data_IF_944523453157
#
_entry.id   IF_944523453157
#
_cell.length_a   1.000
_cell.length_b   1.000
_cell.length_c   1.000
_cell.angle_alpha   90.00
_cell.angle_beta   90.00
_cell.angle_gamma   90.00
#
_symmetry.space_group_name_H-M   'P 1'
#
loop_
_entity.id
_entity.type
_entity.pdbx_description
1 polymer ?
#
# COMPACT_ATOMS: atom_id res chain seq x y z
N UNK A 1 3.46 14.85 -63.06
CA UNK A 1 4.17 14.98 -61.94
C UNK A 1 3.42 15.54 -60.61
N UNK A 2 2.05 15.67 -61.13
CA UNK A 2 0.90 16.34 -59.61
C UNK A 2 0.89 14.73 -58.84
N UNK A 3 0.63 13.86 -59.98
CA UNK A 3 0.04 12.72 -58.91
C UNK A 3 0.78 12.13 -57.56
N UNK A 4 2.36 11.43 -57.95
CA UNK A 4 3.03 11.46 -56.99
C UNK A 4 3.57 11.99 -55.82
N UNK A 5 2.83 13.39 -55.32
CA UNK A 5 3.16 13.88 -54.64
C UNK A 5 1.94 13.70 -52.98
N UNK A 6 0.49 13.94 -54.23
CA UNK A 6 -0.66 13.63 -53.37
C UNK A 6 -0.34 12.01 -52.81
N UNK A 7 -0.23 11.12 -53.46
CA UNK A 7 -0.31 10.42 -52.72
C UNK A 7 0.95 9.86 -51.83
N UNK A 8 2.21 10.16 -52.20
CA UNK A 8 3.15 10.57 -50.78
C UNK A 8 2.59 11.41 -49.89
N UNK A 9 1.92 12.50 -50.12
CA UNK A 9 1.21 13.20 -48.67
C UNK A 9 0.11 12.75 -48.04
N UNK A 10 -0.06 11.41 -48.64
CA UNK A 10 -1.60 10.87 -47.85
C UNK A 10 -1.11 9.95 -47.27
N UNK A 11 -0.03 9.30 -47.94
CA UNK A 11 0.87 7.99 -47.29
C UNK A 11 0.90 8.64 -45.59
N UNK A 12 1.83 9.38 -45.55
CA UNK A 12 2.33 9.92 -44.78
C UNK A 12 1.16 10.56 -43.50
N UNK A 13 0.28 11.12 -44.28
CA UNK A 13 -1.02 11.73 -43.02
C UNK A 13 -1.43 10.01 -42.52
N UNK A 14 -1.88 9.12 -43.34
CA UNK A 14 -2.22 7.93 -42.62
C UNK A 14 -1.20 7.49 -41.65
N UNK A 15 0.40 7.14 -41.88
CA UNK A 15 1.40 6.59 -41.19
C UNK A 15 1.19 7.75 -39.62
N UNK A 16 1.27 9.19 -39.47
CA UNK A 16 0.44 10.06 -38.74
C UNK A 16 -0.58 9.82 -38.00
N UNK A 17 -1.45 9.46 -38.75
CA UNK A 17 -2.89 8.75 -38.09
C UNK A 17 -2.81 7.93 -37.14
N UNK A 18 -1.73 6.72 -37.73
CA UNK A 18 -2.24 5.66 -37.08
C UNK A 18 -0.70 5.77 -35.59
N UNK A 19 0.07 6.08 -36.03
CA UNK A 19 1.22 6.49 -34.98
C UNK A 19 0.20 7.62 -33.66
N UNK A 20 -0.50 8.21 -33.96
CA UNK A 20 -1.98 8.54 -32.89
C UNK A 20 -2.97 7.65 -32.07
N UNK A 21 -3.10 6.72 -32.76
CA UNK A 21 -3.80 5.52 -32.20
C UNK A 21 -3.48 4.91 -31.27
N UNK A 22 -2.00 4.41 -31.43
CA UNK A 22 -1.00 3.89 -30.34
C UNK A 22 -0.79 4.33 -29.09
N UNK A 23 -1.12 5.70 -28.76
CA UNK A 23 -1.51 5.81 -27.15
C UNK A 23 -2.52 5.65 -26.72
N UNK A 24 -2.43 4.13 -25.76
CA UNK A 24 -3.33 3.49 -25.08
C UNK A 24 -3.19 5.01 -23.98
N UNK A 25 -3.80 5.67 -23.02
CA UNK A 25 -3.87 6.10 -22.03
C UNK A 25 -3.29 5.08 -20.79
N UNK A 26 -2.31 5.49 -20.53
CA UNK A 26 -1.76 4.79 -19.18
C UNK A 26 -2.74 4.85 -18.31
N UNK A 27 -3.68 4.35 -17.99
CA UNK A 27 -4.45 4.57 -16.80
C UNK A 27 -4.17 5.53 -15.36
N UNK A 28 -4.73 6.34 -15.41
CA UNK A 28 -4.23 6.84 -14.24
C UNK A 28 -4.60 6.45 -13.38
N UNK A 29 -3.15 6.81 -12.08
CA UNK A 29 -3.48 5.70 -10.96
C UNK A 29 -4.47 6.81 -9.85
N UNK A 30 -5.33 6.85 -9.12
CA UNK A 30 -6.41 7.32 -8.21
C UNK A 30 -5.01 8.33 -7.86
N UNK A 31 -5.63 9.91 -7.25
CA UNK A 31 -4.93 10.65 -6.30
C UNK A 31 -5.41 10.82 -5.18
N UNK A 32 -4.47 10.95 -4.16
CA UNK A 32 -4.48 11.22 -2.83
C UNK A 32 -5.59 12.56 -2.96
N UNK A 33 -5.72 12.24 -1.13
CA UNK A 33 -7.29 13.10 -1.01
C UNK A 33 -6.44 14.11 0.20
N UNK A 34 -6.96 15.01 0.77
CA UNK A 34 -6.39 15.47 1.81
C UNK A 34 -5.87 15.36 3.21
N UNK A 35 -6.46 13.71 3.23
CA UNK A 35 -6.23 12.82 4.13
C UNK A 35 -4.62 12.25 4.33
N UNK A 36 -4.62 11.88 3.10
CA UNK A 36 -3.31 11.21 2.25
C UNK A 36 -3.15 9.66 2.71
N UNK A 37 -3.43 9.39 4.22
CA UNK A 37 -3.29 7.91 4.74
C UNK A 37 -4.34 7.33 4.80
N UNK A 38 -5.43 7.25 3.71
CA UNK A 38 -6.94 6.50 3.59
C UNK A 38 -7.53 7.27 2.48
N UNK A 39 -7.44 6.45 1.29
CA UNK A 39 -8.57 6.93 0.03
C UNK A 39 -9.63 5.72 0.20
N UNK A 40 -10.77 6.17 0.19
CA UNK A 40 -11.92 5.53 -0.12
C UNK A 40 -12.74 5.91 -1.13
N UNK A 41 -12.96 5.66 -2.20
CA UNK A 41 -13.79 6.33 -3.27
C UNK A 41 -15.38 5.09 -3.43
N UNK A 42 -14.83 3.80 -2.76
CA UNK A 42 -16.10 3.43 -2.79
C UNK A 42 -17.20 3.16 -1.71
N UNK A 43 -16.48 4.28 -0.95
CA UNK A 43 -17.80 4.36 0.77
C UNK A 43 -17.53 3.24 1.28
N UNK A 44 -16.82 2.34 1.60
CA UNK A 44 -16.69 1.22 2.07
C UNK A 44 -16.42 0.98 3.53
N UNK A 45 -15.25 2.19 3.94
CA UNK A 45 -14.65 2.15 5.52
C UNK A 45 -15.78 3.18 5.95
N UNK A 46 -15.48 2.52 7.25
CA UNK A 46 -15.77 3.57 8.37
C UNK A 46 -15.55 5.08 8.17
N UNK A 47 -15.98 5.78 9.33
CA UNK A 47 -15.36 6.89 9.52
C UNK A 47 -14.47 6.91 10.56
N UNK A 48 -14.43 5.32 11.36
CA UNK A 48 -14.00 5.53 12.48
C UNK A 48 -12.72 4.66 12.11
N UNK A 49 -12.91 3.70 11.55
CA UNK A 49 -11.51 2.97 10.96
C UNK A 49 -10.95 4.24 9.53
N UNK A 50 -11.05 5.13 9.05
CA UNK A 50 -10.22 6.42 8.53
C UNK A 50 -9.61 6.55 9.52
N UNK A 51 -10.12 7.48 10.59
CA UNK A 51 -9.87 8.28 11.63
C UNK A 51 -8.62 7.63 12.58
N UNK A 52 -8.92 6.16 12.28
CA UNK A 52 -8.01 5.35 13.28
C UNK A 52 -6.95 5.04 12.17
N UNK A 53 -6.47 4.85 11.15
CA UNK A 53 -5.44 4.81 10.19
C UNK A 53 -4.98 6.00 10.10
N UNK A 54 -5.78 7.28 10.12
CA UNK A 54 -5.13 8.63 9.84
C UNK A 54 -4.35 9.02 11.39
N UNK A 55 -4.64 8.78 12.79
CA UNK A 55 -4.43 8.85 13.80
C UNK A 55 -3.11 7.83 14.10
N UNK A 56 -3.03 7.01 13.87
CA UNK A 56 -1.68 5.67 13.61
C UNK A 56 -0.68 6.31 12.89
N UNK A 57 -0.87 6.55 11.41
CA UNK A 57 0.25 7.43 10.69
C UNK A 57 0.53 8.66 11.28
N UNK A 58 0.14 9.31 12.34
CA UNK A 58 0.41 10.73 12.79
C UNK A 58 1.94 10.09 13.51
N UNK A 59 1.27 9.11 14.62
CA UNK A 59 2.64 8.06 15.04
C UNK A 59 3.76 7.64 14.35
N UNK A 60 3.54 6.62 13.74
CA UNK A 60 4.76 6.12 12.64
C UNK A 60 5.51 7.26 12.22
N UNK A 61 5.18 8.46 11.70
CA UNK A 61 5.80 9.66 10.83
C UNK A 61 6.62 10.23 12.29
N UNK A 62 6.14 10.59 13.28
CA UNK A 62 6.65 11.01 14.57
C UNK A 62 7.69 10.11 14.89
N UNK A 63 7.48 8.75 15.14
CA UNK A 63 8.24 7.54 15.91
C UNK A 63 9.20 6.66 14.87
N UNK A 64 8.58 6.75 14.30
CA UNK A 64 9.33 5.52 13.01
C UNK A 64 9.78 5.76 11.51
N UNK A 65 11.07 7.08 12.04
CA UNK A 65 11.44 7.65 11.20
C UNK A 65 10.72 7.96 9.76
N UNK A 66 9.46 8.51 9.87
CA UNK A 66 8.59 9.24 8.65
C UNK A 66 8.05 7.95 7.88
N UNK A 67 7.83 6.32 8.69
CA UNK A 67 7.06 5.19 8.05
C UNK A 67 5.57 5.92 7.98
N UNK A 68 5.14 5.13 6.89
CA UNK A 68 3.34 5.36 6.62
C UNK A 68 2.95 4.23 5.93
N UNK A 69 1.81 4.06 6.29
CA UNK A 69 1.02 3.29 5.86
C UNK A 69 -0.29 3.38 5.07
N UNK A 70 -0.35 3.50 3.91
CA UNK A 70 -1.59 4.26 2.87
C UNK A 70 -2.53 2.81 3.25
N UNK A 71 -3.64 2.90 3.45
CA UNK A 71 -4.99 2.63 2.47
C UNK A 71 -5.51 3.08 1.79
N UNK A 72 -5.96 2.11 0.34
CA UNK A 72 -6.66 2.50 -0.69
C UNK A 72 -7.66 1.73 -1.09
N UNK A 73 -8.93 2.24 -1.17
CA UNK A 73 -10.05 1.15 -1.86
C UNK A 73 -10.58 2.29 -2.69
N UNK A 74 -10.69 1.45 -4.45
CA UNK A 74 -11.29 1.59 -5.28
C UNK A 74 -11.86 0.63 -6.31
N UNK A 75 -12.29 0.96 -6.87
CA UNK A 75 -13.26 -0.24 -7.91
C UNK A 75 -12.50 -1.39 -8.42
N UNK A 76 -11.61 -0.51 -9.04
CA UNK A 76 -10.29 -1.41 -10.25
C UNK A 76 -9.37 -0.69 -10.82
N UNK A 77 -8.55 -2.04 -11.27
CA UNK A 77 -7.16 -1.42 -11.73
C UNK A 77 -7.70 -0.62 -13.44
N UNK A 78 -8.99 -0.88 -13.91
CA UNK A 78 -9.41 -0.60 -15.36
C UNK A 78 -8.68 -1.53 -16.11
N UNK A 79 -8.04 -2.99 -15.94
CA UNK A 79 -7.33 -4.24 -16.67
C UNK A 79 -6.06 -3.87 -16.62
N UNK A 80 -5.09 -3.02 -16.11
CA UNK A 80 -3.94 -3.03 -15.44
C UNK A 80 -3.54 -4.10 -14.25
N UNK A 81 -2.38 -4.65 -14.64
CA UNK A 81 -2.04 -5.57 -13.76
C UNK A 81 -1.73 -4.77 -12.29
N UNK A 82 -2.56 -5.54 -11.31
CA UNK A 82 -2.31 -4.85 -9.92
C UNK A 82 -1.58 -4.64 -9.38
N UNK A 83 0.33 -5.29 -9.61
CA UNK A 83 1.25 -5.39 -9.21
C UNK A 83 1.65 -3.96 -9.74
N UNK A 84 1.44 -3.59 -11.22
CA UNK A 84 2.22 -2.04 -11.97
C UNK A 84 0.98 -1.66 -11.58
N UNK A 85 0.16 -1.30 -11.42
CA UNK A 85 -0.60 -0.60 -10.84
C UNK A 85 0.07 0.01 -9.33
N UNK A 86 -0.46 -0.99 -8.37
CA UNK A 86 0.14 -0.68 -7.00
C UNK A 86 1.67 -0.10 -7.08
N UNK A 87 2.36 -0.40 -7.92
CA UNK A 87 3.51 0.40 -8.15
C UNK A 87 3.63 1.49 -8.36
N UNK A 88 2.69 2.04 -9.59
CA UNK A 88 2.88 3.16 -9.90
C UNK A 88 2.00 4.18 -8.72
N UNK A 89 0.85 3.66 -8.37
CA UNK A 89 0.17 4.09 -7.16
C UNK A 89 1.36 4.78 -5.65
N UNK A 90 2.03 3.39 -5.52
CA UNK A 90 2.69 4.15 -4.10
C UNK A 90 3.91 5.11 -5.21
N UNK A 91 4.50 5.17 -6.01
CA UNK A 91 5.33 6.04 -6.66
C UNK A 91 4.69 7.16 -6.95
N UNK A 92 3.44 7.77 -7.43
CA UNK A 92 3.20 8.59 -7.28
C UNK A 92 2.31 9.33 -6.25
N UNK A 93 2.04 8.55 -5.07
CA UNK A 93 1.87 8.75 -4.38
C UNK A 93 2.98 9.65 -2.93
N UNK A 94 4.51 8.76 -3.18
CA UNK A 94 5.65 8.83 -2.53
C UNK A 94 5.01 8.59 -1.33
N UNK A 95 4.44 7.86 -0.82
CA UNK A 95 4.38 6.60 0.32
C UNK A 95 5.56 6.72 1.33
N UNK A 96 5.54 7.11 2.63
CA UNK A 96 6.85 6.82 3.49
C UNK A 96 7.92 8.10 2.81
N UNK A 97 9.25 7.90 3.78
CA UNK A 97 10.10 8.76 4.06
C UNK A 97 11.48 8.45 2.66
N UNK A 98 11.83 9.26 2.22
CA UNK A 98 12.62 9.48 0.82
C UNK A 98 14.18 8.66 1.36
N UNK A 99 14.15 8.95 2.36
CA UNK A 99 15.71 8.21 2.87
C UNK A 99 15.98 6.79 3.84
N UNK A 100 14.53 6.45 4.14
CA UNK A 100 14.34 5.18 4.48
C UNK A 100 13.26 4.36 3.53
N UNK A 101 12.60 4.74 2.99
CA UNK A 101 11.81 3.68 2.10
C UNK A 101 10.57 3.23 2.23
N UNK A 102 10.72 3.64 3.93
CA UNK A 102 9.96 2.75 4.82
C UNK A 102 8.07 2.76 4.31
N UNK A 103 7.50 3.61 3.15
CA UNK A 103 6.40 3.35 2.94
C UNK A 103 5.58 1.80 3.07
N UNK A 104 4.77 1.80 3.11
CA UNK A 104 3.38 0.83 2.60
C UNK A 104 2.27 0.74 2.52
N UNK A 105 1.93 0.58 1.00
CA UNK A 105 0.60 0.83 0.33
C UNK A 105 -0.58 -1.00 0.74
N UNK A 106 -1.61 -0.22 0.97
CA UNK A 106 -2.87 -1.48 1.15
C UNK A 106 -3.86 -1.05 0.34
N UNK A 107 -3.99 -2.15 -0.68
CA UNK A 107 -4.80 -1.76 -1.93
C UNK A 107 -5.68 -3.01 -2.03
N UNK A 108 -6.96 -2.33 -2.39
CA UNK A 108 -8.29 -2.77 -1.93
C UNK A 108 -9.07 -2.53 -3.35
N UNK A 109 -9.40 -3.54 -4.11
CA UNK A 109 -9.84 -3.48 -5.08
C UNK A 109 -11.93 -4.14 -5.48
N UNK A 110 -12.30 -3.51 -5.28
CA UNK A 110 -13.75 -4.19 -4.79
C UNK A 110 -14.59 -4.86 -5.92
N UNK A 111 -14.61 -4.24 -7.39
CA UNK A 111 -15.14 -5.05 -8.17
C UNK A 111 -14.31 -5.62 -8.94
N UNK A 112 -13.19 -5.97 -9.11
CA UNK A 112 -11.92 -6.82 -9.40
C UNK A 112 -11.88 -7.93 -7.94
N UNK A 113 -12.49 -8.06 -7.34
CA UNK A 113 -12.63 -9.06 -6.10
C UNK A 113 -10.84 -8.73 -5.54
N UNK A 114 -10.16 -8.20 -5.29
CA UNK A 114 -8.61 -8.42 -5.41
C UNK A 114 -8.13 -7.48 -4.30
N UNK A 115 -6.65 -7.54 -4.20
CA UNK A 115 -6.01 -6.91 -2.96
C UNK A 115 -4.82 -7.01 -3.32
N UNK A 116 -3.63 -6.04 -3.01
CA UNK A 116 -2.18 -5.85 -2.83
C UNK A 116 -1.62 -5.04 -1.86
N UNK A 117 -0.62 -5.93 -1.35
CA UNK A 117 0.18 -5.29 0.34
C UNK A 117 1.27 -4.64 -0.37
N UNK A 118 2.07 -3.40 -0.45
CA UNK A 118 3.41 -3.50 -0.94
C UNK A 118 4.41 -2.17 0.03
N UNK A 119 5.42 -3.20 0.63
CA UNK A 119 6.31 -2.49 1.39
C UNK A 119 7.21 -1.63 0.69
N UNK A 120 7.61 -0.52 0.45
CA UNK A 120 8.82 -0.27 0.88
C UNK A 120 10.13 -0.88 0.77
N UNK A 121 11.04 -0.89 0.23
CA UNK A 121 12.66 -1.22 0.45
C UNK A 121 12.47 -1.09 1.69
N UNK A 122 12.83 -0.28 2.55
CA UNK A 122 13.48 -0.40 4.12
C UNK A 122 12.57 -1.18 4.72
N UNK A 123 11.32 -1.49 4.41
CA UNK A 123 10.69 -2.78 5.23
C UNK A 123 10.68 -4.07 5.03
N UNK A 124 11.09 -4.57 3.73
CA UNK A 124 11.05 -5.22 3.14
C UNK A 124 11.57 -6.61 3.86
N UNK A 125 12.66 -6.19 4.91
CA UNK A 125 13.57 -7.39 5.58
C UNK A 125 12.43 -7.97 7.05
N UNK A 126 11.31 -6.91 6.82
CA UNK A 126 10.48 -6.87 8.52
C UNK A 126 8.94 -7.30 7.69
N UNK A 127 8.98 -6.96 6.54
CA UNK A 127 7.44 -7.57 6.17
C UNK A 127 7.60 -8.23 4.70
N UNK A 128 8.05 -9.21 5.14
CA UNK A 128 8.91 -10.57 4.37
C UNK A 128 7.34 -11.01 3.77
N UNK A 129 7.41 -11.55 2.65
CA UNK A 129 6.79 -12.46 1.87
C UNK A 129 6.01 -13.40 2.64
N UNK A 130 6.83 -13.71 3.64
CA UNK A 130 6.01 -15.20 4.54
C UNK A 130 5.37 -14.20 5.64
N UNK A 131 5.44 -13.14 5.82
CA UNK A 131 5.24 -12.38 7.41
C UNK A 131 3.55 -11.51 6.61
N UNK A 132 3.70 -11.18 5.06
CA UNK A 132 2.85 -10.72 4.46
C UNK A 132 1.75 -12.12 4.12
N UNK A 133 2.44 -12.97 3.94
CA UNK A 133 1.08 -13.90 3.55
C UNK A 133 0.66 -14.13 4.89
N UNK A 134 0.90 -14.52 6.09
CA UNK A 134 0.20 -14.38 6.80
C UNK A 134 -0.61 -13.57 7.46
N UNK A 135 0.02 -12.65 7.25
CA UNK A 135 -1.19 -10.92 7.79
C UNK A 135 -2.44 -11.16 6.77
N UNK A 136 -2.25 -11.72 5.40
CA UNK A 136 -2.99 -11.29 4.55
C UNK A 136 -4.17 -13.18 4.93
N UNK A 137 -3.48 -14.02 5.27
CA UNK A 137 -4.31 -15.20 5.83
C UNK A 137 -5.32 -14.82 7.39
N UNK A 138 -4.73 -14.21 8.44
CA UNK A 138 -4.92 -13.68 9.03
C UNK A 138 -6.21 -13.27 9.70
N UNK A 139 -5.83 -12.22 8.74
CA UNK A 139 -6.07 -10.38 9.04
C UNK A 139 -6.91 -9.57 8.26
N UNK A 140 -6.54 -10.14 6.69
CA UNK A 140 -7.05 -9.79 5.26
C UNK A 140 -8.32 -10.45 5.00
N UNK A 141 -8.03 -11.95 4.46
CA UNK A 141 -9.15 -12.72 3.60
C UNK A 141 -9.47 -12.84 4.72
N UNK A 142 -10.11 -13.31 5.78
CA UNK A 142 -11.68 -13.34 6.60
C UNK A 142 -12.39 -12.80 6.40
N UNK A 143 -11.95 -11.61 6.66
CA UNK A 143 -13.40 -10.38 6.10
C UNK A 143 -13.29 -9.73 4.88
N UNK A 144 -12.59 -9.85 3.86
CA UNK A 144 -12.20 -9.74 2.76
C UNK A 144 -13.08 -10.14 1.59
N UNK A 145 -12.84 -11.81 2.13
CA UNK A 145 -14.08 -12.95 1.31
C UNK A 145 -15.07 -12.57 1.45
N UNK A 146 -15.63 -11.96 2.83
CA UNK A 146 -16.68 -11.45 2.95
C UNK A 146 -17.71 -10.36 2.55
N UNK A 147 -16.76 -9.62 1.92
CA UNK A 147 -16.81 -7.95 1.44
C UNK A 147 -16.93 -7.26 2.72
N UNK A 148 -16.52 -7.93 3.66
CA UNK A 148 -16.39 -6.48 4.79
C UNK A 148 -14.87 -5.87 4.85
N UNK A 149 -15.21 -4.82 4.20
CA UNK A 149 -13.62 -4.36 3.49
C UNK A 149 -13.64 -3.16 4.55
N UNK A 150 -14.11 -2.75 5.50
CA UNK A 150 -14.15 -1.75 6.43
C UNK A 150 -13.20 -3.00 7.74
N UNK A 151 -13.43 -4.10 7.86
CA UNK A 151 -12.92 -4.79 8.85
C UNK A 151 -11.81 -5.29 8.38
N UNK A 152 -11.41 -6.03 7.01
CA UNK A 152 -10.39 -6.57 6.99
C UNK A 152 -8.81 -5.31 6.17
N UNK A 153 -9.54 -3.73 6.12
CA UNK A 153 -8.62 -2.50 6.19
C UNK A 153 -8.20 -2.21 7.70
N UNK A 154 -8.99 -2.43 8.05
CA UNK A 154 -8.58 -2.17 10.05
C UNK A 154 -7.89 -3.30 10.38
N UNK A 155 -7.85 -4.55 10.62
CA UNK A 155 -7.03 -5.90 10.83
C UNK A 155 -6.10 -5.90 9.79
N UNK A 156 -5.51 -5.59 9.02
CA UNK A 156 -4.49 -5.66 8.01
C UNK A 156 -3.61 -4.89 8.39
N UNK A 157 -4.13 -2.89 8.29
CA UNK A 157 -3.54 -1.96 8.74
C UNK A 157 -2.99 -2.30 9.90
N UNK A 158 -3.76 -2.64 11.18
CA UNK A 158 -3.59 -3.15 12.44
C UNK A 158 -2.29 -3.91 12.58
N UNK A 159 -2.15 -5.09 11.91
CA UNK A 159 -1.02 -5.64 11.66
C UNK A 159 0.19 -5.31 11.41
N UNK A 160 0.20 -4.44 10.26
CA UNK A 160 1.19 -4.04 9.35
C UNK A 160 1.93 -2.80 10.34
N UNK A 161 1.01 -2.06 11.03
CA UNK A 161 1.37 -1.27 11.55
C UNK A 161 2.33 -1.95 13.02
N UNK A 162 1.54 -2.80 13.54
CA UNK A 162 2.41 -3.54 14.71
C UNK A 162 3.88 -3.92 14.26
N UNK A 163 3.50 -4.54 12.81
CA UNK A 163 5.58 -5.18 13.00
C UNK A 163 6.35 -3.77 12.04
N UNK A 164 6.08 -2.80 11.95
CA UNK A 164 6.41 -1.63 11.51
C UNK A 164 6.84 -0.55 12.71
N UNK A 165 6.28 -0.70 13.97
CA UNK A 165 6.62 -0.37 15.28
C UNK A 165 7.37 -1.23 15.56
N UNK A 166 7.21 -2.40 15.93
CA UNK A 166 8.18 -3.09 16.74
C UNK A 166 9.65 -2.83 16.08
N UNK A 167 9.86 -3.24 14.59
CA UNK A 167 10.86 -2.82 13.99
C UNK A 167 11.86 -1.77 14.79
N UNK A 168 10.98 -0.32 14.33
CA UNK A 168 11.65 0.81 14.81
C UNK A 168 11.89 0.75 16.68
N UNK A 169 11.39 0.27 17.53
CA UNK A 169 11.61 0.19 18.67
C UNK A 169 12.52 -0.81 18.92
N UNK A 170 13.19 -1.38 17.95
CA UNK A 170 13.77 -2.63 18.72
C UNK A 170 15.62 -1.99 17.96
N UNK A 171 15.03 -1.18 16.86
CA UNK A 171 16.20 -0.84 16.59
C UNK A 171 15.89 0.58 15.76
N UNK A 172 16.08 1.83 16.81
CA UNK A 172 16.03 3.06 16.80
C UNK A 172 17.19 3.80 15.93
N UNK A 173 17.84 2.99 15.60
CA UNK A 173 18.84 3.55 14.88
C UNK A 173 18.81 3.14 13.43
N UNK A 174 18.32 1.99 13.17
CA UNK A 174 18.43 1.21 11.73
C UNK A 174 19.13 0.80 11.60
N UNK A 175 20.57 0.26 12.06
CA UNK A 175 21.75 -0.29 11.52
C UNK A 175 21.85 -1.41 11.40
N UNK A 176 20.54 -2.08 10.93
CA UNK A 176 20.34 -3.07 9.56
C UNK A 176 21.04 -4.25 10.19
N UNK A 177 21.64 -4.47 11.85
CA UNK A 177 22.06 -6.16 12.43
C UNK A 177 21.15 -6.88 11.89
N UNK A 178 20.95 -7.64 10.79
CA UNK A 178 19.81 -8.85 10.09
C UNK A 178 19.99 -9.77 11.33
N UNK A 179 21.17 -9.94 12.64
CA UNK A 179 21.46 -11.12 12.95
C UNK A 179 20.63 -11.29 14.48
N UNK A 180 19.62 -10.17 14.59
CA UNK A 180 19.26 -9.75 15.67
C UNK A 180 17.51 -9.47 16.04
N UNK A 181 17.24 -9.94 14.60
CA UNK A 181 15.79 -10.42 14.73
C UNK A 181 15.15 -11.76 15.43
N UNK A 182 14.49 -11.84 16.11
CA UNK A 182 14.19 -13.32 16.97
C UNK A 182 13.71 -14.10 15.84
N UNK A 183 14.40 -14.65 15.40
CA UNK A 183 14.50 -15.98 14.39
C UNK A 183 13.04 -17.05 14.66
N UNK A 184 12.02 -16.39 14.14
CA UNK A 184 11.05 -17.04 14.25
C UNK A 184 10.84 -18.45 13.88
N UNK A 185 11.36 -19.68 13.86
CA UNK A 185 11.20 -20.72 13.47
C UNK A 185 9.77 -21.14 14.24
N UNK A 186 9.17 -20.78 13.64
CA UNK A 186 7.38 -21.23 13.80
C UNK A 186 6.29 -21.30 15.15
N UNK A 187 6.45 -20.39 15.61
CA UNK A 187 5.84 -19.89 16.39
C UNK A 187 5.44 -18.32 17.17
N UNK A 188 4.22 -17.88 16.71
CA UNK A 188 3.80 -16.30 16.77
C UNK A 188 4.37 -15.45 17.27
N UNK A 189 5.05 -14.52 15.81
CA UNK A 189 4.63 -13.15 15.45
C UNK A 189 3.73 -12.29 16.56
N UNK A 190 3.26 -12.48 16.72
CA UNK A 190 1.63 -12.22 16.84
C UNK A 190 2.00 -12.71 18.97
N UNK A 191 2.16 -11.63 19.62
CA UNK A 191 1.84 -11.83 21.63
C UNK A 191 0.41 -12.36 21.90
N UNK A 192 0.69 -13.56 22.34
CA UNK A 192 -0.87 -14.44 22.51
C UNK A 192 -2.10 -13.77 23.36
N UNK A 193 -1.44 -12.18 23.75
CA UNK A 193 -2.57 -11.10 23.46
C UNK A 193 -2.99 -10.24 22.89
N UNK A 194 -3.45 -10.46 22.06
CA UNK A 194 -4.06 -9.19 20.81
C UNK A 194 -4.97 -8.78 21.67
N UNK A 195 -4.27 -7.48 22.70
CA UNK A 195 -5.11 -6.61 23.01
C UNK A 195 -6.30 -6.13 22.63
N UNK A 196 -7.11 -6.40 23.34
CA UNK A 196 -8.49 -6.13 22.72
C UNK A 196 -8.68 -4.51 22.39
N UNK A 197 -9.12 -4.29 21.17
CA UNK A 197 -9.05 -2.90 20.08
C UNK A 197 -9.82 -1.93 20.49
N UNK A 198 -10.58 -1.87 22.21
CA UNK A 198 -10.47 -0.65 23.17
C UNK A 198 -9.17 -0.41 23.89
N UNK A 199 -8.29 -0.98 23.95
CA UNK A 199 -6.75 -0.43 25.45
C UNK A 199 -6.05 0.32 24.03
N UNK A 200 -6.14 1.31 24.53
CA UNK A 200 -5.51 2.50 23.56
C UNK A 200 -3.50 1.65 24.29
N UNK A 201 -3.01 1.11 23.76
CA UNK A 201 -2.00 0.30 23.86
C UNK A 201 -1.26 0.95 23.03
N UNK A 202 -0.78 2.25 22.83
CA UNK A 202 -0.35 3.13 22.03
C UNK A 202 0.95 2.23 22.21
N UNK A 203 1.70 2.85 20.37
CA UNK A 203 3.31 2.70 20.01
C UNK A 203 3.82 3.76 21.03
N UNK A 204 3.32 3.94 22.26
CA UNK A 204 3.60 4.83 23.12
C UNK A 204 5.31 4.78 23.67
N UNK A 205 6.19 3.77 23.49
CA UNK A 205 7.21 3.27 23.28
C UNK A 205 8.20 3.43 22.68
N UNK A 206 7.62 4.02 21.45
CA UNK A 206 9.29 4.49 20.42
C UNK A 206 9.44 5.86 21.03
N UNK A 207 10.97 5.56 21.89
CA UNK A 207 11.82 6.35 22.27
C UNK A 207 11.28 7.56 22.86
N UNK A 208 12.28 7.39 24.43
CA UNK A 208 12.55 8.99 24.96
C UNK A 208 14.11 8.76 24.32
#
# INVERSE_FOLDING_TARGET
>A
MKSSKFKLASMILAVVLCLLVLSAPAGAVVQPNSDFYVLDNENVLSAETEKYIIDRNLNLVSNCKGAQVCVVVTDSTNGQDIEEYATELFNAWGIGSKTEDNGVLILFLTDDDNYWIMPGIGLERVLTERVLRQIIDDDCEPSFARKDYDSAAKATFIAINQVVCNYYSQDPNGSGDSDNFPNNNGNNYYPDDYPDYNSGSSCLSCGS
#
